data_IF_983844209810
#
_entry.id   IF_983844209810
#
_cell.length_a   1.000
_cell.length_b   1.000
_cell.length_c   1.000
_cell.angle_alpha   90.00
_cell.angle_beta   90.00
_cell.angle_gamma   90.00
#
_symmetry.space_group_name_H-M   'P 1'
#
loop_
_entity.id
_entity.type
_entity.pdbx_description
1 polymer ?
#
# COMPACT_ATOMS: atom_id res chain seq x y z
N UNK A 1 19.06 -13.57 9.87
CA UNK A 1 17.93 -12.48 10.60
C UNK A 1 17.96 -12.11 8.99
N UNK A 2 17.12 -11.69 8.04
CA UNK A 2 17.28 -11.22 7.01
C UNK A 2 16.30 -10.00 7.13
N UNK A 3 17.06 -9.18 6.57
CA UNK A 3 16.92 -7.26 6.28
C UNK A 3 16.24 -7.37 5.39
N UNK A 4 15.13 -5.90 5.75
CA UNK A 4 15.08 -5.18 4.89
C UNK A 4 15.70 -4.69 3.70
N UNK A 5 17.16 -4.42 4.00
CA UNK A 5 17.87 -3.36 3.15
C UNK A 5 18.48 -4.57 1.93
N UNK A 6 18.57 -5.98 3.01
CA UNK A 6 19.06 -7.58 2.35
C UNK A 6 18.27 -7.25 1.20
N UNK A 7 16.62 -7.21 1.21
CA UNK A 7 15.44 -7.06 0.59
C UNK A 7 15.72 -6.12 -0.95
N UNK A 8 15.88 -5.11 -0.28
CA UNK A 8 15.64 -3.65 -1.17
C UNK A 8 16.87 -3.66 -1.89
N UNK A 9 18.29 -4.37 -2.05
CA UNK A 9 19.21 -4.50 -2.89
C UNK A 9 19.03 -5.73 -3.55
N UNK A 10 18.23 -6.81 -3.36
CA UNK A 10 18.13 -7.94 -3.57
C UNK A 10 17.80 -7.50 -5.26
N UNK A 11 18.92 -8.14 -6.39
CA UNK A 11 18.44 -7.60 -7.96
C UNK A 11 17.33 -8.42 -8.62
N UNK A 12 17.41 -9.59 -8.03
CA UNK A 12 15.77 -10.71 -8.39
C UNK A 12 14.77 -10.00 -8.00
N UNK A 13 14.89 -9.49 -6.91
CA UNK A 13 13.27 -8.50 -6.27
C UNK A 13 13.06 -7.07 -7.04
N UNK A 14 13.81 -6.98 -7.14
CA UNK A 14 14.60 -5.63 -8.08
C UNK A 14 13.64 -5.75 -9.60
N UNK A 15 14.11 -6.78 -9.80
CA UNK A 15 13.41 -6.98 -11.36
C UNK A 15 12.37 -7.23 -11.51
N UNK A 16 11.50 -8.21 -10.31
CA UNK A 16 10.14 -8.04 -10.42
C UNK A 16 9.52 -6.66 -10.12
N UNK A 17 9.82 -5.82 -9.44
CA UNK A 17 9.22 -4.59 -9.32
C UNK A 17 8.91 -3.77 -10.40
N UNK A 18 10.40 -3.49 -11.23
CA UNK A 18 10.32 -3.38 -12.39
C UNK A 18 9.75 -3.57 -13.68
N UNK A 19 9.31 -5.21 -13.49
CA UNK A 19 8.53 -5.77 -14.31
C UNK A 19 7.12 -4.84 -14.08
N UNK A 20 6.40 -5.21 -12.59
CA UNK A 20 5.19 -4.52 -11.93
C UNK A 20 5.14 -3.56 -12.51
N UNK A 21 6.07 -2.87 -12.49
CA UNK A 21 5.56 -0.90 -13.03
C UNK A 21 5.35 -0.86 -14.56
N UNK A 22 6.27 -1.62 -15.32
CA UNK A 22 5.98 -1.67 -16.94
C UNK A 22 4.70 -2.19 -17.32
N UNK A 23 4.32 -3.38 -16.24
CA UNK A 23 2.99 -4.68 -17.16
C UNK A 23 1.84 -3.09 -16.34
N UNK A 24 2.05 -2.34 -15.21
CA UNK A 24 0.86 -1.02 -14.80
C UNK A 24 0.63 -0.18 -16.14
N UNK A 25 2.04 0.61 -16.25
CA UNK A 25 2.35 1.11 -17.51
C UNK A 25 1.22 0.77 -18.87
N UNK A 26 1.51 -0.66 -19.15
CA UNK A 26 0.99 -0.84 -20.93
C UNK A 26 -0.49 -0.88 -20.75
N UNK A 27 -1.08 -1.36 -19.48
CA UNK A 27 -2.70 -1.17 -18.87
C UNK A 27 -3.46 -0.22 -18.54
N UNK A 28 -2.70 1.03 -18.29
CA UNK A 28 -3.20 2.65 -17.99
C UNK A 28 -3.34 2.64 -16.21
N UNK A 29 -2.28 1.40 -15.42
CA UNK A 29 -2.72 2.21 -14.22
C UNK A 29 -1.35 3.05 -13.69
N UNK A 30 -1.58 4.22 -12.66
CA UNK A 30 -0.62 4.60 -12.07
C UNK A 30 0.62 4.00 -11.74
N UNK A 31 1.67 4.58 -10.99
CA UNK A 31 2.81 4.34 -11.01
C UNK A 31 2.88 2.70 -9.70
N UNK A 32 3.54 1.71 -10.21
CA UNK A 32 4.14 0.90 -9.09
C UNK A 32 5.30 0.76 -9.17
N UNK A 33 5.94 1.74 -9.03
CA UNK A 33 7.70 2.04 -8.75
C UNK A 33 8.16 1.78 -7.77
N UNK A 34 9.28 2.06 -7.84
CA UNK A 34 10.19 2.09 -6.47
C UNK A 34 10.00 2.62 -5.01
N UNK A 35 9.12 4.07 -6.24
CA UNK A 35 8.75 5.25 -4.94
C UNK A 35 7.87 4.32 -4.32
N UNK A 36 7.37 3.76 -5.22
CA UNK A 36 5.46 3.36 -4.02
C UNK A 36 5.69 2.57 -3.12
N UNK A 37 6.74 1.21 -3.67
CA UNK A 37 6.77 0.17 -2.66
C UNK A 37 7.95 0.44 -1.48
N UNK A 38 8.74 1.20 -1.30
CA UNK A 38 9.44 2.14 -0.76
C UNK A 38 8.68 3.01 0.38
N UNK A 39 7.81 3.74 0.02
CA UNK A 39 6.53 4.40 0.75
C UNK A 39 5.93 3.49 1.54
N UNK A 40 5.59 2.56 1.16
CA UNK A 40 4.04 1.49 1.72
C UNK A 40 5.05 0.73 2.61
N UNK A 41 6.53 0.76 2.14
CA UNK A 41 7.12 -0.04 3.27
C UNK A 41 7.70 0.74 4.53
N UNK A 42 8.18 1.94 4.09
CA UNK A 42 8.29 3.19 5.71
C UNK A 42 7.52 3.80 6.00
N UNK A 43 6.00 3.79 5.60
CA UNK A 43 4.99 3.79 6.09
C UNK A 43 4.57 3.00 7.07
N UNK A 44 4.34 1.56 6.66
CA UNK A 44 3.84 0.62 7.14
C UNK A 44 4.34 0.41 8.97
N UNK A 45 5.68 0.83 8.24
CA UNK A 45 7.11 0.86 9.31
C UNK A 45 6.70 1.50 10.70
N UNK A 46 6.37 2.62 10.01
CA UNK A 46 6.30 3.78 11.07
C UNK A 46 4.83 3.94 11.84
N UNK A 47 4.13 3.63 11.04
CA UNK A 47 2.73 2.96 11.93
C UNK A 47 2.66 2.00 12.72
N UNK A 48 3.53 0.72 12.66
CA UNK A 48 3.97 0.14 13.73
C UNK A 48 5.10 0.65 14.84
N UNK A 49 5.71 1.31 14.42
CA UNK A 49 6.76 1.65 15.30
C UNK A 49 5.95 2.35 16.19
N UNK A 50 4.98 3.33 15.65
CA UNK A 50 4.05 4.62 16.68
C UNK A 50 3.47 3.96 17.57
N UNK A 51 2.61 2.82 16.82
CA UNK A 51 2.15 1.59 18.22
C UNK A 51 3.16 0.64 18.74
N UNK A 52 4.59 1.21 19.07
CA UNK A 52 5.08 0.33 19.85
C UNK A 52 5.31 -1.02 19.69
N UNK A 53 5.07 -1.99 18.51
CA UNK A 53 5.78 -2.95 18.02
C UNK A 53 7.03 -2.65 17.60
N UNK A 54 7.26 -4.36 18.09
CA UNK A 54 8.89 -4.93 18.29
C UNK A 54 9.69 -4.33 17.13
N UNK A 55 10.61 -4.27 16.88
CA UNK A 55 11.49 -4.07 15.97
C UNK A 55 11.84 -4.78 14.97
N UNK A 56 11.64 -6.12 14.95
CA UNK A 56 11.29 -7.40 14.45
C UNK A 56 10.37 -7.15 13.56
N UNK A 57 9.06 -6.76 13.87
CA UNK A 57 7.68 -6.61 13.19
C UNK A 57 7.81 -5.62 12.22
N UNK A 58 8.58 -4.60 12.90
CA UNK A 58 8.47 -3.20 11.51
C UNK A 58 9.84 -3.47 10.65
N UNK A 59 10.58 -4.41 11.00
CA UNK A 59 11.29 -5.17 9.61
C UNK A 59 10.64 -5.63 9.16
N UNK A 60 10.08 -7.02 9.21
CA UNK A 60 9.13 -7.92 8.37
C UNK A 60 8.38 -7.07 7.79
N UNK A 61 7.25 -6.03 8.49
CA UNK A 61 6.36 -5.25 7.28
C UNK A 61 6.88 -4.24 6.16
N UNK A 62 8.83 -4.05 6.55
CA UNK A 62 8.87 -3.21 5.21
C UNK A 62 8.95 -4.13 4.03
N UNK A 63 9.94 -5.76 4.48
CA UNK A 63 9.83 -6.27 3.75
C UNK A 63 8.39 -6.67 3.13
N UNK A 64 7.43 -6.80 3.63
CA UNK A 64 5.75 -7.16 3.00
C UNK A 64 5.61 -6.10 1.85
N UNK A 65 5.83 -4.61 2.77
CA UNK A 65 5.51 -3.26 1.88
C UNK A 65 6.51 -3.02 0.70
N UNK A 66 7.66 -3.92 0.51
CA UNK A 66 8.47 -3.18 -0.49
C UNK A 66 8.63 -4.74 -1.91
N UNK A 67 7.79 -5.64 -1.13
CA UNK A 67 7.39 -6.66 -2.31
C UNK A 67 5.92 -6.71 -2.67
N UNK A 68 5.16 -6.03 -1.86
CA UNK A 68 3.84 -6.24 -2.18
C UNK A 68 3.01 -6.24 -3.41
N UNK A 69 3.95 -5.76 -3.70
CA UNK A 69 3.25 -5.30 -5.48
C UNK A 69 4.08 -6.10 -6.62
N UNK A 70 5.05 -7.07 -6.14
CA UNK A 70 5.63 -8.21 -7.70
C UNK A 70 4.88 -8.62 -8.07
N UNK A 71 3.48 -9.18 -7.95
CA UNK A 71 2.92 -9.78 -8.41
C UNK A 71 1.89 -9.27 -9.80
N UNK A 72 2.02 -8.36 -9.40
CA UNK A 72 1.96 -7.54 -10.68
C UNK A 72 2.66 -7.93 -12.15
N UNK A 73 4.11 -8.51 -12.08
CA UNK A 73 4.83 -8.81 -12.63
C UNK A 73 4.07 -10.01 -13.55
N UNK A 74 3.11 -10.26 -13.05
CA UNK A 74 2.17 -11.49 -13.94
C UNK A 74 0.64 -11.22 -14.28
N UNK A 75 -0.15 -10.55 -13.42
CA UNK A 75 -1.13 -10.00 -13.84
C UNK A 75 -1.26 -8.50 -12.36
N UNK A 76 -2.18 -7.91 -13.03
CA UNK A 76 -3.19 -6.69 -11.89
C UNK A 76 -3.94 -7.90 -10.95
N UNK A 77 -4.66 -8.61 -11.97
CA UNK A 77 -5.66 -9.25 -11.50
C UNK A 77 -5.24 -10.65 -10.12
N UNK A 78 -5.45 -10.38 -9.09
CA UNK A 78 -5.06 -11.42 -8.08
C UNK A 78 -3.88 -11.10 -8.09
N UNK A 79 -2.86 -10.27 -8.26
CA UNK A 79 -1.60 -9.88 -7.79
C UNK A 79 -1.03 -10.11 -6.45
N UNK A 80 -2.10 -9.63 -5.58
CA UNK A 80 -1.51 -9.93 -4.02
C UNK A 80 -1.44 -11.93 -4.12
N UNK A 81 -2.07 -12.30 -4.58
CA UNK A 81 -1.89 -14.21 -4.59
C UNK A 81 -0.88 -14.53 -5.27
N UNK A 82 -0.67 -13.93 -6.58
CA UNK A 82 0.80 -14.11 -6.94
C UNK A 82 1.92 -13.58 -6.49
N UNK A 83 1.50 -12.53 -6.17
CA UNK A 83 3.05 -11.73 -5.07
C UNK A 83 3.36 -12.70 -4.02
N UNK A 84 2.21 -13.39 -2.93
CA UNK A 84 2.46 -13.81 -1.99
C UNK A 84 2.82 -15.09 -2.43
N UNK A 85 2.74 -16.13 -3.64
CA UNK A 85 3.81 -17.43 -3.82
C UNK A 85 4.98 -16.67 -4.33
N UNK A 86 4.91 -15.65 -4.96
CA UNK A 86 6.93 -15.51 -5.27
C UNK A 86 7.56 -14.96 -4.05
N UNK A 87 6.93 -14.00 -3.50
CA UNK A 87 7.56 -13.43 -2.08
C UNK A 87 7.97 -14.71 -1.27
N UNK A 88 6.98 -15.89 -1.00
CA UNK A 88 7.28 -16.66 -0.60
C UNK A 88 8.46 -17.79 -0.84
N UNK A 89 8.95 -17.82 -2.43
CA UNK A 89 9.76 -19.17 -3.51
C UNK A 89 10.86 -17.99 -2.25
N UNK A 90 11.06 -16.98 -2.98
CA UNK A 90 12.33 -15.76 -2.68
C UNK A 90 12.94 -15.79 -1.10
N UNK A 91 11.62 -15.63 -0.27
CA UNK A 91 11.84 -15.53 1.49
C UNK A 91 13.12 -16.97 1.69
N UNK A 92 12.18 -18.32 1.07
CA UNK A 92 12.35 -19.36 1.61
C UNK A 92 13.79 -19.63 0.84
N UNK A 93 14.26 -19.36 -0.45
CA UNK A 93 15.41 -19.65 -0.94
C UNK A 93 16.81 -18.81 -0.08
N UNK A 94 16.15 -17.53 0.29
CA UNK A 94 16.90 -16.77 1.28
C UNK A 94 17.14 -17.18 2.68
N UNK A 95 16.72 -18.42 3.32
CA UNK A 95 16.68 -18.88 4.54
C UNK A 95 15.86 -18.39 5.69
N UNK A 96 14.83 -17.51 5.30
CA UNK A 96 14.07 -16.51 6.48
C UNK A 96 12.95 -18.05 7.41
N UNK A 97 13.40 -18.01 8.63
CA UNK A 97 12.22 -18.53 9.31
C UNK A 97 10.75 -19.18 8.28
N UNK A 98 10.24 -19.98 8.53
CA UNK A 98 8.71 -20.07 8.33
C UNK A 98 7.98 -19.19 8.47
N UNK A 99 7.99 -19.25 10.25
CA UNK A 99 7.45 -18.25 10.95
C UNK A 99 7.11 -16.98 10.22
N UNK A 100 8.42 -16.25 10.38
CA UNK A 100 8.53 -14.76 9.21
C UNK A 100 8.10 -14.79 8.14
N UNK A 101 8.21 -15.78 7.13
CA UNK A 101 7.64 -16.03 5.59
C UNK A 101 6.56 -16.08 5.81
N UNK A 102 5.19 -16.60 7.07
CA UNK A 102 4.57 -16.85 6.57
C UNK A 102 3.40 -15.54 7.38
N UNK A 103 4.45 -14.59 7.88
CA UNK A 103 3.57 -13.57 8.57
C UNK A 103 3.61 -12.34 6.97
N UNK A 104 4.84 -12.51 6.40
CA UNK A 104 5.15 -10.99 5.43
C UNK A 104 3.98 -11.54 4.48
N UNK A 105 4.15 -13.42 4.01
CA UNK A 105 3.12 -13.53 2.45
C UNK A 105 1.46 -13.33 2.96
N UNK A 106 1.59 -13.60 4.57
CA UNK A 106 0.01 -13.07 4.67
C UNK A 106 -0.33 -11.84 4.47
N UNK A 107 0.31 -10.70 4.92
CA UNK A 107 0.84 -9.56 4.72
C UNK A 107 0.44 -9.36 3.12
N UNK A 108 0.93 -9.91 2.17
CA UNK A 108 1.41 -9.57 0.85
C UNK A 108 -0.01 -10.10 0.30
N UNK A 109 -0.60 -11.37 0.74
CA UNK A 109 -1.68 -12.02 0.18
C UNK A 109 -2.84 -10.79 0.31
N UNK A 110 -3.02 -10.16 1.54
CA UNK A 110 -4.26 -10.34 1.60
C UNK A 110 -4.22 -8.30 2.07
N UNK A 111 -3.31 -7.50 0.78
CA UNK A 111 -3.49 -6.04 1.23
C UNK A 111 -4.64 -5.78 0.41
N UNK A 112 -4.83 -6.60 -0.99
CA UNK A 112 -5.73 -5.96 -1.79
C UNK A 112 -7.33 -5.72 -1.58
N UNK A 113 -7.99 -4.97 -1.92
CA UNK A 113 -9.68 -4.46 -1.80
C UNK A 113 -9.84 -5.88 -1.92
N UNK A 114 -10.05 -6.05 -3.32
CA UNK A 114 -11.28 -7.30 -4.09
C UNK A 114 -11.24 -8.59 -2.70
N UNK A 115 -9.88 -9.02 -2.42
CA UNK A 115 -9.79 -10.38 -1.28
C UNK A 115 -9.64 -10.16 -0.09
N UNK A 116 -8.89 -9.09 0.21
CA UNK A 116 -8.10 -8.76 1.49
C UNK A 116 -8.83 -8.65 3.26
N UNK A 117 -8.19 -9.30 3.48
CA UNK A 117 -8.31 -8.30 5.23
C UNK A 117 -6.80 -8.44 6.03
N UNK A 118 -7.15 -7.47 7.41
CA UNK A 118 -6.05 -7.25 8.20
C UNK A 118 -6.04 -8.47 8.85
N UNK A 119 -5.46 -9.80 8.38
CA UNK A 119 -5.45 -11.14 9.33
C UNK A 119 -4.11 -11.18 10.35
N UNK A 120 -3.26 -10.34 10.47
CA UNK A 120 -1.88 -9.80 10.80
C UNK A 120 -1.65 -8.33 11.23
N UNK A 121 -0.80 -7.52 12.12
CA UNK A 121 -0.93 -6.55 12.33
C UNK A 121 0.28 -6.01 10.97
N UNK A 122 1.22 -6.91 10.49
CA UNK A 122 1.83 -6.64 9.02
C UNK A 122 0.70 -5.95 8.03
N UNK A 123 0.12 -6.96 7.91
CA UNK A 123 -1.35 -6.40 6.72
C UNK A 123 -2.33 -5.46 7.21
N UNK A 124 -2.10 -5.27 8.41
CA UNK A 124 -3.30 -4.04 8.91
C UNK A 124 -2.31 -2.75 8.59
N UNK A 125 -1.24 -2.68 8.76
CA UNK A 125 -0.30 -1.71 8.57
C UNK A 125 -0.09 -1.37 7.27
N UNK A 126 0.56 -2.71 6.19
CA UNK A 126 0.55 -2.46 4.78
C UNK A 126 -0.91 -1.94 4.21
N UNK A 127 -1.76 -2.76 4.57
CA UNK A 127 -3.32 -1.96 3.76
C UNK A 127 -3.53 -0.49 4.07
N UNK A 128 -3.02 0.11 5.15
CA UNK A 128 -3.29 1.22 5.41
C UNK A 128 -2.36 2.54 4.47
N UNK A 129 -1.13 1.61 4.73
CA UNK A 129 -0.16 2.34 3.69
C UNK A 129 -0.17 3.04 2.18
N UNK A 130 -0.80 1.00 1.39
CA UNK A 130 -0.21 1.17 0.27
C UNK A 130 -2.01 1.76 0.05
N UNK A 131 -3.13 1.75 0.39
CA UNK A 131 -4.39 2.23 0.04
C UNK A 131 -4.52 3.54 0.45
N UNK A 132 -3.73 4.00 1.61
CA UNK A 132 -3.41 5.37 1.54
C UNK A 132 -2.84 6.09 0.57
N UNK A 133 -1.94 5.67 -0.02
CA UNK A 133 -1.28 6.26 -0.77
C UNK A 133 -1.48 7.06 -2.32
N UNK A 134 -2.48 7.98 -1.85
CA UNK A 134 -3.13 8.59 -2.87
C UNK A 134 -2.07 9.44 -3.15
N UNK A 135 -1.82 10.16 -4.46
CA UNK A 135 -1.03 11.00 -4.47
C UNK A 135 -0.90 11.54 -6.67
N UNK A 136 -0.94 12.55 -6.86
CA UNK A 136 -0.48 13.24 -7.76
C UNK A 136 0.56 12.63 -8.60
N UNK A 137 1.86 12.75 -8.08
CA UNK A 137 2.60 11.98 -8.20
C UNK A 137 2.99 10.74 -8.50
N UNK A 138 2.04 9.73 -8.89
CA UNK A 138 1.77 8.11 -9.27
C UNK A 138 1.05 8.57 -10.25
N UNK A 139 0.23 9.03 -10.66
CA UNK A 139 -0.28 9.65 -12.42
C UNK A 139 1.04 10.19 -13.52
N UNK A 140 0.50 9.18 -14.39
CA UNK A 140 1.98 8.87 -15.17
C UNK A 140 1.34 9.79 -16.26
N UNK A 141 2.46 10.81 -16.96
CA UNK A 141 2.69 11.83 -17.95
C UNK A 141 1.82 11.69 -18.95
N UNK A 142 1.70 10.10 -19.66
CA UNK A 142 0.84 9.64 -20.28
C UNK A 142 -0.71 9.41 -20.28
N UNK A 143 -1.09 9.59 -19.16
CA UNK A 143 -2.57 8.58 -18.95
C UNK A 143 -3.46 9.71 -18.47
N UNK A 144 -3.18 10.77 -18.48
CA UNK A 144 -4.08 12.11 -18.49
C UNK A 144 -4.50 12.17 -19.66
N UNK A 145 -4.48 11.43 -21.07
CA UNK A 145 -4.71 11.43 -22.50
C UNK A 145 -6.25 10.13 -22.33
N UNK A 146 -6.21 9.16 -21.46
CA UNK A 146 -7.01 8.46 -21.67
C UNK A 146 -8.57 9.01 -20.67
N UNK A 147 -8.74 9.59 -19.95
CA UNK A 147 -10.11 9.76 -19.18
C UNK A 147 -9.99 9.28 -17.92
N UNK A 148 -9.19 8.16 -17.67
CA UNK A 148 -9.22 7.25 -16.65
C UNK A 148 -10.05 7.90 -15.37
N UNK A 149 -10.99 7.91 -14.86
CA UNK A 149 -11.25 8.46 -13.39
C UNK A 149 -10.64 7.92 -12.36
N UNK A 150 -9.96 6.85 -11.95
CA UNK A 150 -8.67 6.42 -11.52
C UNK A 150 -7.54 7.60 -11.62
N UNK A 151 -7.14 7.98 -13.05
CA UNK A 151 -5.63 9.29 -12.91
C UNK A 151 -6.51 10.81 -12.55
N UNK A 152 -7.76 10.56 -13.07
CA UNK A 152 -8.03 11.91 -12.92
C UNK A 152 -8.03 12.97 -10.96
N UNK A 153 -8.56 11.55 -10.76
CA UNK A 153 -8.77 11.88 -8.88
C UNK A 153 -7.58 11.89 -8.66
N UNK A 154 -6.45 10.93 -8.80
CA UNK A 154 -5.45 10.58 -8.20
C UNK A 154 -4.85 12.43 -8.77
N UNK A 155 -4.63 12.85 -9.72
CA UNK A 155 -4.17 13.69 -10.22
C UNK A 155 -4.65 15.14 -9.42
N UNK A 156 -5.72 14.90 -8.99
CA UNK A 156 -6.81 15.62 -8.25
C UNK A 156 -6.36 16.19 -6.82
N UNK A 157 -5.74 14.94 -6.43
CA UNK A 157 -4.91 14.96 -5.33
C UNK A 157 -3.88 16.00 -4.28
N UNK A 158 -4.42 17.27 -4.45
CA UNK A 158 -2.86 17.91 -4.25
C UNK A 158 -1.73 17.80 -3.19
N UNK A 159 -2.74 17.28 -2.02
CA UNK A 159 -1.46 16.43 -0.96
C UNK A 159 -2.34 15.50 -0.36
N UNK A 160 -1.22 14.57 0.74
CA UNK A 160 -1.77 13.13 1.25
C UNK A 160 -1.10 13.26 2.02
N UNK A 161 -1.61 12.91 3.30
CA UNK A 161 -0.95 12.70 4.08
C UNK A 161 -1.61 11.34 5.25
N UNK A 162 -0.93 10.16 5.31
CA UNK A 162 -1.55 9.26 6.62
C UNK A 162 -0.90 9.19 7.87
N UNK A 163 -0.91 9.59 8.87
CA UNK A 163 -0.80 10.49 10.22
C UNK A 163 -1.48 9.61 10.92
N UNK A 164 -0.97 9.18 12.54
CA UNK A 164 -1.74 8.58 13.84
C UNK A 164 -1.95 10.72 14.39
N UNK A 165 -3.38 9.97 15.05
CA UNK A 165 -3.37 11.42 15.75
C UNK A 165 -2.50 11.34 16.65
N UNK A 166 -3.02 12.73 17.49
CA UNK A 166 -1.78 13.32 18.81
C UNK A 166 -2.20 12.50 20.12
N UNK A 167 -3.91 11.50 19.98
CA UNK A 167 -3.89 11.06 20.98
C UNK A 167 -3.51 8.99 20.93
N UNK A 168 -2.88 9.19 19.84
CA UNK A 168 -2.66 7.43 19.58
C UNK A 168 -4.06 6.60 19.30
N UNK A 169 -5.26 7.53 18.95
CA UNK A 169 -6.28 6.57 19.05
C UNK A 169 -7.11 6.66 17.73
N UNK A 170 -6.31 7.27 16.58
CA UNK A 170 -6.99 7.56 15.37
C UNK A 170 -6.07 7.42 14.70
N UNK A 171 -5.99 7.05 13.06
CA UNK A 171 -5.38 6.96 11.95
C UNK A 171 -6.21 7.83 11.37
N UNK A 172 -5.51 9.17 10.60
CA UNK A 172 -6.26 9.88 9.59
C UNK A 172 -5.29 9.89 7.93
N UNK A 173 -6.31 9.74 7.46
CA UNK A 173 -5.96 9.87 5.97
C UNK A 173 -6.30 11.48 5.77
N UNK A 174 -5.60 12.13 5.61
CA UNK A 174 -5.61 13.80 5.24
C UNK A 174 -5.49 13.68 3.38
N UNK A 175 -6.16 14.23 2.45
CA UNK A 175 -6.01 14.64 1.33
C UNK A 175 -6.75 16.27 1.19
N UNK A 176 -5.88 16.61 0.24
CA UNK A 176 -6.10 18.12 -0.37
C UNK A 176 -6.40 17.91 -2.05
N UNK A 177 -8.01 18.39 -2.23
CA UNK A 177 -8.73 17.52 -3.51
C UNK A 177 -8.71 19.07 -4.60
N UNK A 178 -8.08 19.24 -5.42
CA UNK A 178 -8.81 20.20 -6.32
C UNK A 178 -10.36 19.85 -6.71
N UNK A 179 -10.82 20.71 -6.07
CA UNK A 179 -12.26 20.34 -6.75
C UNK A 179 -12.66 21.26 -8.09
N UNK A 180 -11.47 21.97 -9.00
CA UNK A 180 -12.34 22.15 -10.22
C UNK A 180 -11.67 21.46 -11.24
N UNK A 181 -10.86 20.15 -10.87
CA UNK A 181 -10.50 19.01 -11.28
C UNK A 181 -11.30 17.59 -11.15
N UNK A 182 -12.07 17.46 -10.05
CA UNK A 182 -12.67 16.23 -9.60
C UNK A 182 -13.55 16.52 -8.49
N UNK A 183 -14.61 16.00 -8.31
CA UNK A 183 -15.71 15.96 -7.14
C UNK A 183 -15.19 15.23 -6.29
N UNK A 184 -15.35 15.31 -5.18
CA UNK A 184 -15.14 14.53 -3.96
C UNK A 184 -16.42 13.65 -4.31
N UNK A 185 -16.84 12.94 -4.64
CA UNK A 185 -17.78 12.13 -4.80
C UNK A 185 -17.33 11.39 -5.56
N UNK A 186 -16.45 11.76 -6.66
CA UNK A 186 -15.61 10.87 -7.91
C UNK A 186 -14.85 9.93 -7.47
N UNK A 187 -14.06 10.30 -6.09
CA UNK A 187 -13.14 10.08 -5.21
C UNK A 187 -13.52 8.63 -4.54
N UNK A 188 -15.04 8.89 -3.95
CA UNK A 188 -15.58 7.92 -2.89
C UNK A 188 -15.76 6.73 -4.39
N UNK A 189 -16.38 7.10 -5.52
CA UNK A 189 -17.30 6.49 -6.17
C UNK A 189 -16.07 4.79 -6.89
N UNK A 190 -14.87 5.46 -6.95
CA UNK A 190 -13.18 4.86 -6.74
C UNK A 190 -13.06 4.00 -5.56
N UNK A 191 -12.73 5.10 -4.42
CA UNK A 191 -11.78 4.56 -3.22
C UNK A 191 -12.52 3.85 -2.28
N UNK A 192 -13.93 4.27 -2.38
CA UNK A 192 -15.22 3.67 -1.11
C UNK A 192 -14.29 1.88 -0.78
N UNK A 193 -14.08 1.18 -0.99
CA UNK A 193 -13.83 -0.45 -1.08
C UNK A 193 -12.49 0.29 -0.25
N UNK A 194 -11.68 0.41 -1.23
CA UNK A 194 -10.44 0.94 -0.38
C UNK A 194 -10.29 1.55 1.16
N UNK A 195 -11.29 2.41 1.24
CA UNK A 195 -11.28 3.26 2.64
C UNK A 195 -12.11 2.40 3.36
N UNK A 196 -13.04 1.11 2.80
CA UNK A 196 -14.27 0.11 3.96
C UNK A 196 -12.60 -0.75 4.38
N UNK A 197 -11.22 -1.16 3.35
CA UNK A 197 -10.49 -2.07 3.72
C UNK A 197 -9.84 -1.29 5.10
N UNK A 198 -9.20 0.45 5.03
CA UNK A 198 -8.64 0.87 5.53
C UNK A 198 -9.23 0.86 7.05
N UNK A 199 -10.42 1.21 7.53
CA UNK A 199 -10.99 0.95 7.99
C UNK A 199 -11.13 -0.19 8.66
N UNK A 200 -11.15 -1.14 8.29
CA UNK A 200 -10.67 -2.88 9.02
C UNK A 200 -9.44 -2.76 9.70
N UNK A 201 -8.50 -2.42 9.13
CA UNK A 201 -7.42 -2.74 9.13
C UNK A 201 -6.71 -1.53 10.67
N UNK A 202 -7.28 0.01 10.38
CA UNK A 202 -7.14 0.75 11.69
C UNK A 202 -7.99 -0.28 13.16
N UNK A 203 -9.06 -0.54 12.78
CA UNK A 203 -9.41 -1.73 13.73
C UNK A 203 -8.85 -2.46 14.20
N UNK A 204 -8.59 -3.15 13.34
CA UNK A 204 -7.78 -4.18 13.91
C UNK A 204 -6.69 -3.91 14.66
N UNK A 205 -5.79 -2.86 14.48
CA UNK A 205 -4.83 -2.15 15.04
C UNK A 205 -5.17 -1.42 16.45
N UNK A 206 -6.61 -1.23 16.63
CA UNK A 206 -6.97 -1.03 17.87
C UNK A 206 -7.18 0.88 17.40
N UNK A 207 -7.11 1.09 16.27
CA UNK A 207 -7.40 2.70 16.04
C UNK A 207 -9.06 2.61 15.36
N UNK A 208 -9.38 3.98 15.89
CA UNK A 208 -10.30 4.39 14.25
C UNK A 208 -9.56 4.90 12.87
N UNK A 209 -10.32 4.95 12.06
CA UNK A 209 -9.80 5.09 10.67
C UNK A 209 -10.64 6.68 10.47
N UNK A 210 -9.91 7.49 10.05
CA UNK A 210 -10.66 8.96 9.78
C UNK A 210 -9.96 8.89 8.30
N UNK A 211 -11.12 9.62 7.36
CA UNK A 211 -11.16 9.96 6.03
C UNK A 211 -11.14 12.04 6.44
N UNK A 212 -10.53 12.75 6.07
CA UNK A 212 -10.65 14.31 6.06
C UNK A 212 -9.86 14.58 4.54
N UNK A 213 -10.88 15.40 4.17
CA UNK A 213 -10.81 15.80 2.41
C UNK A 213 -11.30 17.15 2.97
N UNK A 214 -9.91 18.13 2.39
CA UNK A 214 -10.29 19.58 2.35
C UNK A 214 -10.81 20.27 3.52
N UNK A 215 -10.35 19.67 4.91
CA UNK A 215 -11.01 19.96 6.26
C UNK A 215 -12.00 19.53 6.52
N UNK A 216 -12.47 18.85 5.68
CA UNK A 216 -14.01 18.19 6.20
C UNK A 216 -13.77 16.53 6.52
N UNK A 217 -14.13 16.31 7.86
CA UNK A 217 -14.24 14.60 8.13
C UNK A 217 -15.04 13.84 7.84
N UNK A 218 -15.03 13.07 7.12
CA UNK A 218 -15.74 12.32 6.09
C UNK A 218 -16.17 10.68 7.11
N UNK A 219 -15.25 10.06 7.38
CA UNK A 219 -15.19 8.66 8.12
C UNK A 219 -14.05 8.68 9.62
#
# INVERSE_FOLDING_TARGET
MITFEEIRSNEEINAYIRAADKVMEAIGYTEHSFAHVTRAAESSAQILKDLGYPERTQELVKIAGYMHDIGNAVNRHEHAISGAVMAFRILDRLGMPPEEIAMVVGAIGNHDEGTGAPVNELAAALILSDKGDVRRSRVRPNAERKGDIHDRVNYAVESSALELDANGRSIVLKLTIDTSICAVMDYFEIFLTRMLLCRRAAEYLGLRFRLEINDVILL
#
